data_IF_957197227821
#
_entry.id   IF_957197227821
#
_cell.length_a   1.000
_cell.length_b   1.000
_cell.length_c   1.000
_cell.angle_alpha   90.00
_cell.angle_beta   90.00
_cell.angle_gamma   90.00
#
_symmetry.space_group_name_H-M   'P 1'
#
loop_
_entity.id
_entity.type
_entity.pdbx_description
1 polymer ?
#
# COMPACT_ATOMS: atom_id res chain seq x y z
N UNK A 1 7.64 -1.58 -14.65
CA UNK A 1 8.09 -0.16 -13.82
C UNK A 1 9.44 0.66 -14.22
N UNK A 2 9.39 1.52 -14.03
CA UNK A 2 9.86 2.66 -14.26
C UNK A 2 10.89 2.57 -13.01
N UNK A 3 12.65 2.37 -13.47
CA UNK A 3 13.52 1.81 -12.83
C UNK A 3 14.08 2.79 -11.85
N UNK A 4 13.95 2.58 -10.95
CA UNK A 4 13.73 3.41 -9.34
C UNK A 4 15.14 3.05 -8.74
N UNK A 5 16.56 3.27 -8.16
CA UNK A 5 17.37 2.26 -8.20
C UNK A 5 17.34 2.48 -6.82
N UNK A 6 16.63 2.89 -5.86
CA UNK A 6 16.26 2.94 -4.26
C UNK A 6 15.30 3.04 -3.68
N UNK A 7 14.06 2.17 -4.12
CA UNK A 7 12.72 2.34 -3.57
C UNK A 7 12.83 1.09 -2.24
N UNK A 8 12.79 1.86 -0.73
CA UNK A 8 12.57 1.49 0.45
C UNK A 8 10.93 0.69 0.21
N UNK A 9 10.15 1.34 0.00
CA UNK A 9 8.65 1.37 0.03
C UNK A 9 7.89 1.72 -0.99
N UNK A 10 6.82 1.40 -1.54
CA UNK A 10 6.52 1.77 -3.15
C UNK A 10 4.66 2.09 -2.24
N UNK A 11 3.83 2.82 -2.43
CA UNK A 11 2.21 3.27 -2.31
C UNK A 11 1.72 3.05 -3.24
N UNK A 12 0.85 2.09 -3.40
CA UNK A 12 -0.05 2.13 -4.83
C UNK A 12 -1.20 2.43 -4.24
N UNK A 13 -1.77 3.56 -4.91
CA UNK A 13 -3.27 4.72 -4.16
C UNK A 13 -4.39 4.37 -5.35
N UNK A 14 -5.64 3.70 -4.76
CA UNK A 14 -6.61 3.22 -6.09
C UNK A 14 -6.48 2.78 -7.42
N UNK A 15 -7.70 1.51 -7.73
CA UNK A 15 -8.07 0.77 -8.92
C UNK A 15 -6.41 0.83 -10.06
N UNK A 16 -6.50 2.13 -10.43
CA UNK A 16 -6.13 2.34 -11.66
C UNK A 16 -4.87 1.93 -11.11
N UNK A 17 -4.24 2.38 -10.46
CA UNK A 17 -2.51 2.09 -9.68
C UNK A 17 -2.30 0.73 -9.46
N UNK A 18 -2.96 -0.19 -9.00
CA UNK A 18 -2.82 -1.61 -8.71
C UNK A 18 -3.07 -2.54 -9.99
N UNK A 19 -3.92 -1.73 -10.81
CA UNK A 19 -4.58 -2.57 -12.30
C UNK A 19 -2.65 -2.16 -12.94
N UNK A 20 -2.37 -0.95 -12.67
CA UNK A 20 -0.65 -1.03 -13.73
C UNK A 20 0.15 -1.50 -13.07
N UNK A 21 0.40 -1.17 -11.81
CA UNK A 21 1.80 -1.60 -10.74
C UNK A 21 1.34 -3.14 -10.49
N UNK A 22 0.53 -4.00 -10.26
CA UNK A 22 0.12 -5.00 -9.38
C UNK A 22 -0.30 -6.07 -10.51
N UNK A 23 -1.15 -5.47 -11.35
CA UNK A 23 -1.47 -6.67 -12.44
C UNK A 23 -2.43 -7.40 -12.39
N UNK A 24 -3.66 -6.57 -10.98
CA UNK A 24 -4.89 -6.93 -10.64
C UNK A 24 -5.94 -7.24 -11.60
N UNK A 25 -6.03 -6.42 -12.37
CA UNK A 25 -6.67 -6.53 -13.40
C UNK A 25 -8.00 -6.07 -13.37
N UNK A 26 -9.02 -6.86 -13.43
CA UNK A 26 -10.63 -6.65 -12.64
C UNK A 26 -10.80 -7.14 -11.38
N UNK A 27 -9.91 -7.56 -10.54
CA UNK A 27 -9.81 -7.60 -9.15
C UNK A 27 -10.48 -6.28 -7.98
N UNK A 28 -11.46 -7.05 -7.46
CA UNK A 28 -12.34 -5.91 -6.90
C UNK A 28 -11.22 -5.08 -6.06
N UNK A 29 -10.84 -3.58 -5.86
CA UNK A 29 -10.38 -2.81 -4.96
C UNK A 29 -9.81 -3.40 -3.87
N UNK A 30 -11.28 -4.21 -2.81
CA UNK A 30 -11.54 -4.05 -1.60
C UNK A 30 -10.61 -5.55 -1.43
N UNK A 31 -10.62 -6.35 -2.35
CA UNK A 31 -10.05 -7.85 -2.18
C UNK A 31 -8.18 -7.25 -2.33
N UNK A 32 -8.03 -6.64 -3.37
CA UNK A 32 -6.87 -6.40 -3.14
C UNK A 32 -5.87 -5.70 -1.95
N UNK A 33 -6.90 -5.11 -1.29
CA UNK A 33 -6.50 -4.28 -0.38
C UNK A 33 -6.12 -5.39 1.27
N UNK A 34 -7.63 -6.07 1.16
CA UNK A 34 -7.24 -7.07 2.23
C UNK A 34 -6.15 -8.13 1.91
N UNK A 35 -5.86 -8.52 0.68
CA UNK A 35 -4.29 -9.31 0.66
C UNK A 35 -2.97 -8.53 0.50
N UNK A 36 -3.21 -7.08 0.95
CA UNK A 36 -2.11 -6.35 0.88
C UNK A 36 -0.85 -6.98 1.34
N UNK A 37 -0.54 -8.26 2.03
CA UNK A 37 0.48 -9.02 2.61
C UNK A 37 0.66 -10.01 1.65
N UNK A 38 0.41 -9.78 0.36
CA UNK A 38 1.12 -10.92 -0.69
C UNK A 38 1.87 -9.63 -1.50
N UNK A 39 1.77 -8.41 -1.53
CA UNK A 39 2.69 -7.35 -1.89
C UNK A 39 3.50 -6.86 -0.94
N UNK A 40 3.82 -7.45 0.46
CA UNK A 40 4.82 -6.83 1.30
C UNK A 40 5.80 -7.56 0.91
N UNK A 41 6.90 -6.78 1.61
CA UNK A 41 7.46 -5.57 2.28
C UNK A 41 7.92 -4.44 1.10
N UNK A 42 7.56 -4.92 0.21
CA UNK A 42 8.05 -3.76 -1.26
C UNK A 42 6.93 -2.68 -1.25
N UNK A 43 5.82 -3.55 -1.55
CA UNK A 43 4.21 -3.06 -1.96
C UNK A 43 3.31 -2.95 -1.32
N UNK A 44 2.36 -1.67 -1.20
CA UNK A 44 1.20 -1.63 -0.29
C UNK A 44 0.33 -0.76 -0.98
N UNK A 45 -0.71 -1.84 -1.72
CA UNK A 45 -1.83 -1.05 -2.29
C UNK A 45 -3.11 -0.78 -0.64
N UNK A 46 -3.17 0.68 -1.33
CA UNK A 46 -4.41 1.64 -0.66
C UNK A 46 -5.45 1.57 -1.17
N UNK A 47 -6.90 1.61 -0.80
CA UNK A 47 -7.85 2.67 -1.19
C UNK A 47 -7.46 4.22 -1.43
N UNK A 48 -7.69 4.94 -2.46
CA UNK A 48 -7.53 6.37 -2.70
C UNK A 48 -8.20 7.24 -1.86
N UNK A 49 -7.51 7.98 -1.60
CA UNK A 49 -7.67 8.85 -0.26
C UNK A 49 -8.81 10.20 -0.45
N UNK A 50 -9.78 9.72 -1.28
CA UNK A 50 -10.79 10.45 -2.05
C UNK A 50 -12.30 10.47 -0.59
N UNK A 51 -12.34 11.85 -0.07
CA UNK A 51 -13.74 11.48 0.74
C UNK A 51 -14.75 10.94 0.14
N UNK A 52 -15.36 10.08 -1.13
CA UNK A 52 -16.22 9.16 -1.75
C UNK A 52 -15.78 8.03 -1.00
N UNK A 53 -14.57 7.54 -0.41
CA UNK A 53 -13.88 6.30 0.20
C UNK A 53 -14.56 6.17 1.78
N UNK A 54 -15.38 7.53 2.79
CA UNK A 54 -15.62 7.41 4.08
C UNK A 54 -16.57 6.46 3.87
N UNK A 55 -17.53 5.97 2.63
CA UNK A 55 -18.76 4.28 2.74
C UNK A 55 -17.79 3.52 2.89
N UNK A 56 -16.61 3.28 2.63
CA UNK A 56 -16.30 2.09 2.45
C UNK A 56 -15.27 2.14 3.63
N UNK A 57 -14.21 3.02 4.15
CA UNK A 57 -13.67 2.82 5.25
C UNK A 57 -14.77 2.36 6.66
N UNK A 58 -15.94 3.07 6.76
CA UNK A 58 -17.24 2.52 7.43
C UNK A 58 -17.56 0.85 7.18
N UNK A 59 -17.44 0.51 6.45
CA UNK A 59 -17.58 -0.73 5.75
C UNK A 59 -16.74 -1.64 6.23
N UNK A 60 -15.36 -1.36 6.09
CA UNK A 60 -14.32 -2.38 6.00
C UNK A 60 -13.50 -1.95 6.81
N UNK A 61 -13.93 -1.91 8.76
CA UNK A 61 -12.73 -1.82 10.01
C UNK A 61 -12.15 -2.14 10.22
N UNK A 62 -11.58 -3.50 9.79
CA UNK A 62 -9.85 -3.79 9.32
C UNK A 62 -9.02 -3.19 8.62
N UNK A 63 -9.33 -1.98 8.13
CA UNK A 63 -8.44 -1.52 7.07
C UNK A 63 -7.94 -0.43 8.09
N UNK A 64 -8.73 -0.23 9.17
CA UNK A 64 -8.21 0.61 9.93
C UNK A 64 -7.30 -0.27 11.35
N UNK A 65 -7.87 -1.11 11.20
CA UNK A 65 -7.17 -2.01 12.74
C UNK A 65 -6.21 -2.91 12.20
N UNK A 66 -5.86 -3.65 10.75
CA UNK A 66 -4.81 -4.59 10.80
C UNK A 66 -3.89 -3.82 9.70
N UNK A 67 -4.85 -3.02 8.26
CA UNK A 67 -3.65 -2.21 7.54
C UNK A 67 -2.44 -0.81 8.05
N UNK A 68 -3.53 0.13 8.34
CA UNK A 68 -2.59 1.38 8.99
C UNK A 68 -1.50 1.03 9.78
N UNK A 69 -1.78 0.75 10.89
CA UNK A 69 -0.72 0.28 11.71
C UNK A 69 0.66 -0.63 11.21
N UNK A 70 0.37 -1.36 9.85
CA UNK A 70 1.24 -2.02 10.07
C UNK A 70 2.07 -1.17 8.69
N UNK A 71 1.76 -0.72 8.27
CA UNK A 71 1.58 0.29 7.10
C UNK A 71 2.40 1.66 7.97
N UNK A 72 2.46 2.15 8.87
CA UNK A 72 2.53 3.11 10.00
C UNK A 72 4.17 2.84 10.48
N UNK A 73 4.45 1.60 11.26
CA UNK A 73 5.41 0.95 11.41
C UNK A 73 6.35 0.79 10.16
N UNK A 74 6.06 0.02 8.95
CA UNK A 74 6.97 0.78 7.71
C UNK A 74 7.40 1.74 7.52
N UNK A 75 7.10 2.50 7.53
CA UNK A 75 7.11 4.23 7.15
C UNK A 75 8.02 4.70 8.59
N UNK A 76 7.35 4.12 9.20
CA UNK A 76 8.94 4.74 10.63
C UNK A 76 10.22 4.15 10.47
N UNK A 77 9.83 2.88 10.17
CA UNK A 77 11.17 1.62 9.96
C UNK A 77 12.28 2.84 8.49
N UNK A 78 11.33 2.86 7.77
CA UNK A 78 12.23 3.40 6.39
C UNK A 78 12.48 4.93 6.71
N UNK A 79 12.26 5.38 7.66
CA UNK A 79 12.28 7.11 7.82
C UNK A 79 13.42 6.85 8.60
N UNK A 80 13.42 6.24 9.60
CA UNK A 80 14.99 6.09 10.61
C UNK A 80 15.68 5.20 10.20
N UNK A 81 15.74 4.27 9.26
CA UNK A 81 16.67 3.76 8.59
C UNK A 81 17.43 5.12 7.70
N UNK A 82 18.48 4.81 8.14
CA UNK A 82 19.83 5.83 7.73
C UNK A 82 19.94 5.73 5.85
N UNK A 83 19.98 6.60 4.91
CA UNK A 83 20.14 5.79 3.51
C UNK A 83 21.29 5.89 3.18
N UNK A 84 22.53 6.05 4.35
CA UNK A 84 23.77 6.28 3.93
C UNK A 84 24.85 4.70 4.53
N UNK A 85 23.96 3.72 5.05
CA UNK A 85 25.01 2.54 5.15
C UNK A 85 23.62 1.19 4.73
N UNK A 86 24.25 1.11 3.45
CA UNK A 86 24.52 -0.17 2.80
C UNK A 86 25.36 -0.29 2.12
N UNK A 87 26.15 -1.34 2.26
CA UNK A 87 27.81 -1.78 1.72
C UNK A 87 27.36 -1.88 0.21
#
# INVERSE_FOLDING_TARGET
>A
MQRFERLSLVIVLGSYAMDYHLGTGKTPLTRVVEAWREHWPQAFPLPHPSPRNNRWLVRNPWFQQDVLPALQARVQAVLTANPKETP
#
